data_IF_814336990787
#
_entry.id   IF_814336990787
#
_cell.length_a   1.000
_cell.length_b   1.000
_cell.length_c   1.000
_cell.angle_alpha   90.00
_cell.angle_beta   90.00
_cell.angle_gamma   90.00
#
_symmetry.space_group_name_H-M   'P 1'
#
loop_
_entity.id
_entity.type
_entity.pdbx_description
1 polymer ?
#
# COMPACT_ATOMS: atom_id res chain seq x y z
N UNK A 1 16.23 -5.10 4.01
CA UNK A 1 16.31 -4.04 4.94
C UNK A 1 17.16 -3.61 5.29
N UNK A 2 18.47 -4.26 6.48
CA UNK A 2 19.86 -4.22 7.24
C UNK A 2 20.20 -2.92 5.85
N UNK A 3 20.46 -2.89 4.91
CA UNK A 3 21.37 -2.44 4.44
C UNK A 3 20.64 -0.70 4.36
N UNK A 4 19.25 -1.11 4.02
CA UNK A 4 18.38 0.65 4.49
C UNK A 4 18.63 1.41 5.51
N UNK A 5 18.46 0.47 6.70
CA UNK A 5 18.97 0.85 7.86
C UNK A 5 19.91 1.08 8.14
N UNK A 6 21.02 1.02 7.52
CA UNK A 6 22.26 2.03 7.55
C UNK A 6 22.50 3.38 6.94
N UNK A 7 21.90 2.94 5.78
CA UNK A 7 21.43 4.63 5.28
C UNK A 7 20.83 5.32 5.69
N UNK A 8 19.83 4.96 7.00
CA UNK A 8 18.79 5.61 7.97
C UNK A 8 19.77 6.03 8.92
N UNK A 9 20.99 5.65 9.68
CA UNK A 9 21.09 5.81 10.60
C UNK A 9 21.01 4.80 11.77
N UNK A 10 20.30 3.28 11.54
CA UNK A 10 19.65 2.81 12.79
C UNK A 10 18.09 3.09 12.49
N UNK A 11 17.58 4.27 12.29
CA UNK A 11 16.71 4.14 12.88
C UNK A 11 15.23 3.51 12.53
N UNK A 12 14.84 2.44 11.59
CA UNK A 12 14.18 1.93 11.25
C UNK A 12 14.34 0.63 12.65
N UNK A 13 15.73 0.34 13.42
CA UNK A 13 16.09 -0.59 14.21
C UNK A 13 15.13 -0.14 15.40
N UNK A 14 15.72 1.08 15.53
CA UNK A 14 15.19 2.27 16.60
C UNK A 14 13.84 1.86 17.50
N UNK A 15 13.15 2.51 15.63
CA UNK A 15 11.56 2.64 15.99
C UNK A 15 11.23 1.10 15.83
N UNK A 16 11.71 0.31 15.32
CA UNK A 16 10.83 -1.38 15.69
C UNK A 16 10.91 -1.56 16.97
N UNK A 17 12.17 -1.15 17.40
CA UNK A 17 12.39 -1.63 19.13
C UNK A 17 11.34 -0.87 19.94
N UNK A 18 11.19 0.23 19.41
CA UNK A 18 10.34 1.43 20.63
C UNK A 18 8.98 1.40 20.23
N UNK A 19 8.59 0.83 19.19
CA UNK A 19 7.34 0.50 18.59
C UNK A 19 7.11 -1.20 18.98
N UNK A 20 7.06 -1.65 19.40
CA UNK A 20 7.80 -3.57 19.49
C UNK A 20 7.12 -4.05 18.57
N UNK A 21 7.64 -3.54 16.92
CA UNK A 21 7.24 -3.80 16.19
C UNK A 21 7.87 -5.40 15.80
N UNK A 22 7.06 -6.21 15.62
CA UNK A 22 7.13 -7.79 15.22
C UNK A 22 7.08 -8.54 13.90
N UNK A 23 6.31 -7.00 13.02
CA UNK A 23 5.80 -7.77 11.58
C UNK A 23 4.55 -8.41 11.85
N UNK A 24 3.72 -8.77 12.55
CA UNK A 24 2.70 -9.29 12.68
C UNK A 24 1.75 -8.11 11.35
N UNK A 25 0.63 -9.20 11.04
CA UNK A 25 -0.74 -8.57 10.13
C UNK A 25 -1.59 -7.72 10.56
N UNK A 26 -1.27 -6.62 10.26
CA UNK A 26 -2.10 -5.49 10.85
C UNK A 26 -1.41 -4.05 11.57
N UNK A 27 0.16 -4.73 12.04
CA UNK A 27 1.06 -3.95 12.56
C UNK A 27 1.57 -3.24 11.63
N UNK A 28 1.97 -1.58 11.62
CA UNK A 28 2.25 -0.61 10.76
C UNK A 28 2.83 0.82 11.74
N UNK A 29 4.16 1.40 11.35
CA UNK A 29 4.93 2.35 11.94
C UNK A 29 5.76 3.01 10.78
N UNK A 30 5.27 4.53 11.35
CA UNK A 30 4.98 5.85 9.97
C UNK A 30 6.20 7.12 10.71
N UNK A 31 7.34 7.04 10.29
CA UNK A 31 8.98 7.47 10.86
C UNK A 31 9.02 8.66 10.05
N UNK A 32 9.03 10.09 10.52
CA UNK A 32 9.54 11.23 9.97
C UNK A 32 11.13 11.04 8.94
N UNK A 33 11.19 11.66 8.07
CA UNK A 33 12.99 11.07 8.01
C UNK A 33 13.28 12.75 7.77
N UNK A 34 14.72 13.04 8.61
CA UNK A 34 15.40 13.98 8.20
C UNK A 34 16.13 13.71 7.42
N UNK A 35 16.56 15.09 5.94
CA UNK A 35 17.50 15.10 5.52
C UNK A 35 17.51 14.23 4.16
N UNK A 36 16.45 13.18 3.92
CA UNK A 36 17.08 12.02 2.67
C UNK A 36 15.38 13.07 1.91
N UNK A 37 15.88 12.53 0.33
CA UNK A 37 14.68 12.48 -0.67
C UNK A 37 13.57 12.27 -0.23
N UNK A 38 13.21 11.49 0.91
CA UNK A 38 12.02 10.54 1.06
C UNK A 38 11.44 12.00 2.24
N UNK A 39 10.13 12.41 2.71
CA UNK A 39 10.02 12.69 3.71
C UNK A 39 9.79 12.01 5.05
N UNK A 40 9.70 10.46 4.80
CA UNK A 40 8.52 9.71 5.71
C UNK A 40 9.39 8.38 5.24
N UNK A 41 9.46 7.04 6.35
CA UNK A 41 9.69 5.95 5.68
C UNK A 41 8.58 5.28 6.75
N UNK A 42 7.51 3.93 6.34
CA UNK A 42 7.05 2.89 6.77
C UNK A 42 7.49 1.93 6.72
N UNK A 43 7.31 0.98 8.06
CA UNK A 43 7.24 -0.75 8.23
C UNK A 43 5.78 -1.44 7.93
N UNK A 44 5.39 -2.24 7.53
CA UNK A 44 4.20 -2.81 6.92
C UNK A 44 4.23 -3.71 7.66
N UNK A 45 3.72 -4.56 8.83
CA UNK A 45 3.82 -6.20 8.97
C UNK A 45 2.91 -7.36 8.39
N UNK A 46 3.73 -8.01 7.98
CA UNK A 46 2.94 -9.02 6.78
C UNK A 46 2.64 -10.06 7.45
N UNK A 47 3.05 -10.34 8.46
CA UNK A 47 2.82 -11.40 9.13
C UNK A 47 3.57 -12.91 8.76
N UNK A 48 3.41 -13.95 9.17
CA UNK A 48 4.25 -15.19 9.63
C UNK A 48 3.63 -15.77 7.51
N UNK A 49 2.62 -15.46 6.89
CA UNK A 49 1.85 -15.86 5.54
C UNK A 49 2.09 -14.83 4.16
N UNK A 50 3.69 -14.14 4.27
CA UNK A 50 3.61 -13.15 3.92
C UNK A 50 3.33 -13.52 1.93
N UNK A 51 3.11 -14.73 1.78
CA UNK A 51 3.24 -15.38 0.28
C UNK A 51 1.55 -15.32 -0.85
N UNK A 52 0.60 -14.83 0.34
CA UNK A 52 -0.58 -15.06 -0.05
C UNK A 52 -0.96 -13.57 -1.06
N UNK A 53 -2.09 -13.60 -1.63
CA UNK A 53 -2.10 -12.36 -2.99
C UNK A 53 -3.47 -11.87 -1.80
N UNK A 54 -3.98 -12.25 -0.81
CA UNK A 54 -4.65 -11.47 0.38
C UNK A 54 -4.11 -11.09 1.20
N UNK A 55 -2.45 -11.18 1.35
CA UNK A 55 -2.09 -10.42 2.59
C UNK A 55 -1.12 -9.27 1.55
N UNK A 56 -0.92 -9.63 0.51
CA UNK A 56 -0.60 -8.05 -0.58
C UNK A 56 -1.03 -7.13 -0.81
N UNK A 57 -2.74 -8.20 -1.08
CA UNK A 57 -3.85 -6.94 -1.08
C UNK A 57 -3.83 -6.17 0.57
N UNK A 58 -3.78 -6.73 1.36
CA UNK A 58 -3.85 -6.16 3.18
C UNK A 58 -2.64 -5.09 3.09
N UNK A 59 -1.76 -5.14 2.47
CA UNK A 59 -0.30 -4.79 2.23
C UNK A 59 -0.60 -3.11 2.04
N UNK A 60 -1.70 -3.24 0.43
CA UNK A 60 -1.58 -2.17 -0.23
C UNK A 60 -2.96 -1.43 0.82
N UNK A 61 -3.86 -2.04 1.11
CA UNK A 61 -5.01 -1.35 2.32
C UNK A 61 -4.26 -0.77 3.59
N UNK A 62 -3.15 -1.41 4.04
CA UNK A 62 -2.34 -0.33 4.90
C UNK A 62 -1.38 0.70 4.41
N UNK A 63 -1.20 0.68 3.30
CA UNK A 63 -0.20 1.60 2.45
C UNK A 63 -1.39 2.96 2.16
N UNK A 64 -2.29 2.45 1.91
CA UNK A 64 -3.47 3.28 2.04
C UNK A 64 -3.96 4.34 3.37
N UNK A 65 -4.18 3.58 3.61
CA UNK A 65 -4.68 4.26 5.42
C UNK A 65 -3.14 5.09 5.73
N UNK A 66 -1.87 4.40 5.68
CA UNK A 66 -0.56 5.43 6.18
C UNK A 66 -0.56 6.61 5.06
N UNK A 67 -1.11 6.68 3.74
CA UNK A 67 -0.74 7.82 2.91
C UNK A 67 -1.79 8.73 2.96
N UNK A 68 -2.95 8.21 3.78
CA UNK A 68 -4.27 8.95 4.42
C UNK A 68 -4.34 9.90 5.77
N UNK A 69 -3.41 9.14 6.29
CA UNK A 69 -2.78 9.83 8.07
C UNK A 69 -1.70 10.50 7.12
N UNK A 70 -1.26 10.46 6.73
CA UNK A 70 0.15 11.38 6.40
C UNK A 70 0.13 12.20 5.51
N UNK A 71 -1.39 12.38 4.53
CA UNK A 71 -1.81 13.02 3.93
C UNK A 71 -0.33 12.98 2.47
N UNK A 72 0.06 11.72 2.34
CA UNK A 72 1.38 11.72 1.35
C UNK A 72 0.45 11.86 -0.26
N UNK A 73 1.63 12.39 -1.33
CA UNK A 73 1.29 12.74 -2.75
C UNK A 73 1.78 11.51 -3.78
N UNK A 74 2.79 10.65 -3.08
CA UNK A 74 3.65 10.04 -3.39
C UNK A 74 4.31 8.95 -2.86
N UNK A 75 3.91 7.46 -2.96
CA UNK A 75 4.32 6.75 -2.40
C UNK A 75 5.24 5.50 -2.96
N UNK A 76 6.56 5.00 -2.69
CA UNK A 76 7.09 3.38 -3.07
C UNK A 76 6.76 2.67 -1.94
N UNK A 77 6.34 1.15 -2.73
CA UNK A 77 6.30 0.15 -1.94
C UNK A 77 7.39 -0.63 -2.29
N UNK A 78 8.36 -1.12 -1.61
CA UNK A 78 9.33 -2.57 -1.32
C UNK A 78 9.13 -3.50 -0.52
N UNK A 79 8.93 -4.47 -0.65
CA UNK A 79 8.74 -5.91 -0.01
C UNK A 79 10.10 -6.07 0.44
N UNK A 80 10.43 -6.21 1.48
CA UNK A 80 11.29 -6.50 2.30
C UNK A 80 12.46 -7.87 2.12
N UNK A 81 11.48 -8.96 1.61
CA UNK A 81 12.27 -9.97 0.79
C UNK A 81 11.08 -10.33 -0.05
N UNK A 82 11.84 -10.30 -1.42
CA UNK A 82 11.70 -10.51 -2.59
C UNK A 82 12.41 -11.31 -3.64
N UNK A 83 13.39 -11.68 -3.11
CA UNK A 83 14.04 -13.19 -3.03
C UNK A 83 13.79 -14.20 -2.77
N UNK A 84 12.90 -14.87 -3.81
CA UNK A 84 12.15 -16.68 -3.71
C UNK A 84 11.01 -16.44 -3.98
N UNK A 85 10.09 -15.34 -4.63
CA UNK A 85 8.74 -15.09 -5.67
C UNK A 85 9.32 -15.80 -7.05
N UNK A 86 8.28 -16.32 -7.28
CA UNK A 86 8.79 -16.34 -9.02
C UNK A 86 8.00 -15.70 -9.51
N UNK A 87 8.30 -15.61 -11.10
CA UNK A 87 7.89 -13.89 -12.04
C UNK A 87 5.99 -14.13 -11.64
N UNK A 88 5.55 -14.86 -11.46
CA UNK A 88 3.84 -15.23 -11.78
C UNK A 88 3.76 -14.38 -10.68
N UNK A 89 4.49 -14.82 -9.42
CA UNK A 89 4.19 -14.39 -8.33
C UNK A 89 4.53 -12.79 -7.70
N UNK A 90 5.17 -12.85 -8.48
CA UNK A 90 5.93 -11.17 -8.34
C UNK A 90 4.74 -10.34 -8.75
N UNK A 91 4.25 -10.82 -10.21
CA UNK A 91 3.20 -10.34 -10.59
C UNK A 91 1.90 -10.53 -10.10
N UNK A 92 1.52 -11.03 -9.90
CA UNK A 92 0.39 -11.12 -8.80
C UNK A 92 0.47 -10.19 -7.28
N UNK A 93 1.39 -10.84 -6.97
CA UNK A 93 1.68 -9.70 -5.58
C UNK A 93 1.43 -7.98 -6.56
N UNK A 94 2.28 -7.51 -7.35
CA UNK A 94 2.38 -6.43 -7.76
C UNK A 94 0.25 -5.96 -7.95
N UNK A 95 0.05 -6.97 -8.05
CA UNK A 95 -1.94 -6.97 -8.52
C UNK A 95 -2.01 -6.63 -7.46
N UNK A 96 -2.58 -7.47 -6.56
CA UNK A 96 -2.69 -6.97 -5.22
C UNK A 96 -2.65 -6.09 -4.29
N UNK A 97 -1.29 -5.85 -4.49
CA UNK A 97 -1.15 -4.55 -3.88
C UNK A 97 -1.95 -3.73 -4.36
N UNK A 98 -1.24 -3.05 -5.83
CA UNK A 98 -2.38 -2.16 -6.31
C UNK A 98 -3.77 -2.12 -5.83
N UNK A 99 -4.65 -3.30 -6.53
CA UNK A 99 -5.89 -3.36 -6.14
C UNK A 99 -6.13 -2.59 -4.60
N UNK A 100 -5.94 -3.26 -3.64
CA UNK A 100 -5.43 -3.02 -2.03
C UNK A 100 -5.34 -1.91 -1.55
N UNK A 101 -4.68 -1.35 -2.71
CA UNK A 101 -4.55 0.62 -2.22
C UNK A 101 -5.14 1.45 -2.72
N UNK A 102 -5.78 0.78 -3.97
CA UNK A 102 -7.15 1.82 -4.69
C UNK A 102 -8.65 1.87 -4.14
N UNK A 103 -8.37 0.26 -3.61
CA UNK A 103 -9.98 -0.04 -2.91
C UNK A 103 -9.67 0.73 -1.23
N UNK A 104 -8.45 0.80 -0.71
CA UNK A 104 -8.03 0.95 0.61
C UNK A 104 -8.21 2.81 0.43
N UNK A 105 -8.25 3.40 -0.65
CA UNK A 105 -7.98 4.47 -0.75
C UNK A 105 -9.74 5.44 -1.06
N UNK A 106 -10.30 4.49 -0.94
CA UNK A 106 -11.36 4.85 -1.65
C UNK A 106 -12.35 5.03 -0.29
N UNK A 107 -13.06 6.59 -0.29
CA UNK A 107 -14.24 6.73 0.61
C UNK A 107 -15.08 7.32 0.19
N UNK A 108 -16.70 6.93 0.18
CA UNK A 108 -17.88 7.21 -0.23
C UNK A 108 -18.01 9.00 0.31
N UNK A 109 -17.73 9.59 -0.11
CA UNK A 109 -17.81 10.74 0.40
C UNK A 109 -18.72 11.65 -0.68
N UNK A 110 -20.23 11.42 -1.64
CA UNK A 110 -20.51 12.00 -2.21
C UNK A 110 -21.78 12.52 -1.41
N UNK A 111 -21.92 12.56 -0.53
CA UNK A 111 -23.05 12.45 0.63
C UNK A 111 -22.44 13.51 1.59
N UNK A 112 -21.39 14.49 1.47
CA UNK A 112 -20.72 14.85 2.44
C UNK A 112 -20.65 16.27 2.18
N UNK A 113 -21.08 17.43 2.73
CA UNK A 113 -20.95 18.48 2.49
C UNK A 113 -19.43 19.04 1.86
N UNK A 114 -18.53 18.28 2.92
CA UNK A 114 -17.42 19.02 2.77
C UNK A 114 -16.44 17.25 2.84
N UNK A 115 -16.24 17.64 1.24
CA UNK A 115 -15.38 16.18 0.77
C UNK A 115 -13.84 16.51 0.73
N UNK A 116 -13.28 15.48 1.14
CA UNK A 116 -11.93 15.49 0.89
C UNK A 116 -11.15 14.72 0.28
N UNK A 117 -10.31 14.84 -1.11
CA UNK A 117 -10.05 14.45 -1.74
C UNK A 117 -8.86 13.04 -1.50
N UNK A 118 -8.42 12.33 -2.02
CA UNK A 118 -7.06 11.79 -1.44
C UNK A 118 -5.86 12.34 -2.25
N UNK A 119 -5.25 12.78 -1.02
CA UNK A 119 -3.70 13.40 -1.26
C UNK A 119 -2.90 12.86 -2.11
N UNK A 120 -3.20 11.42 -2.12
CA UNK A 120 -1.95 10.43 -3.04
C UNK A 120 -2.33 10.53 -4.52
N UNK A 121 -1.05 10.54 -5.64
CA UNK A 121 -1.32 10.88 -6.94
C UNK A 121 -0.79 9.60 -7.66
N UNK A 122 0.22 9.25 -7.12
CA UNK A 122 1.31 8.17 -7.55
C UNK A 122 1.65 6.79 -6.47
N UNK A 123 1.36 5.50 -7.19
CA UNK A 123 2.26 4.54 -5.96
C UNK A 123 3.32 4.01 -6.89
N UNK A 124 4.16 3.64 -6.62
CA UNK A 124 5.42 3.10 -7.28
C UNK A 124 5.68 1.54 -6.35
N UNK A 125 5.24 0.10 -6.93
CA UNK A 125 5.76 -0.73 -6.81
C UNK A 125 7.07 -1.55 -7.33
N UNK A 126 8.49 -1.34 -6.03
CA UNK A 126 9.49 -1.48 -6.69
C UNK A 126 9.58 -2.69 -6.46
N UNK A 127 10.52 -3.76 -7.09
CA UNK A 127 10.91 -4.76 -7.57
C UNK A 127 10.29 -6.02 -7.43
N UNK A 128 9.01 -5.63 -8.03
CA UNK A 128 7.73 -7.08 -8.84
C UNK A 128 7.99 -7.10 -10.16
N UNK A 129 8.96 -6.46 -10.73
CA UNK A 129 8.84 -6.70 -12.47
C UNK A 129 8.39 -5.61 -13.16
N UNK A 130 8.83 -5.57 -14.24
CA UNK A 130 8.57 -4.49 -15.22
C UNK A 130 7.96 -4.91 -17.16
N UNK A 131 7.06 -4.55 -17.73
CA UNK A 131 6.83 -4.70 -18.97
C UNK A 131 5.26 -5.16 -19.10
N UNK A 132 4.95 -5.08 -20.15
CA UNK A 132 3.53 -5.43 -20.89
C UNK A 132 2.95 -5.93 -19.98
N UNK A 133 3.23 -7.47 -19.96
CA UNK A 133 2.17 -8.13 -18.76
C UNK A 133 1.85 -7.66 -17.31
N UNK A 134 2.95 -6.88 -16.76
CA UNK A 134 2.32 -6.65 -15.28
C UNK A 134 1.61 -5.37 -15.60
N UNK A 135 1.62 -4.15 -16.89
CA UNK A 135 0.68 -3.33 -17.15
C UNK A 135 -0.53 -3.44 -17.74
N UNK A 136 -0.76 -4.88 -18.43
CA UNK A 136 -1.51 -5.34 -18.55
C UNK A 136 -2.68 -6.39 -17.47
N UNK A 137 -1.71 -6.50 -16.27
CA UNK A 137 -2.78 -6.99 -15.32
C UNK A 137 -2.73 -5.96 -13.97
N UNK A 138 -2.02 -4.67 -14.17
CA UNK A 138 -2.29 -3.60 -13.49
C UNK A 138 -3.30 -2.90 -13.93
N UNK A 139 -3.78 -3.05 -15.29
CA UNK A 139 -4.96 -2.10 -15.72
C UNK A 139 -6.17 -2.79 -15.78
N UNK A 140 -5.89 -4.35 -15.74
CA UNK A 140 -6.85 -5.04 -15.00
C UNK A 140 -7.30 -5.01 -13.62
N UNK A 141 -6.57 -4.77 -13.06
CA UNK A 141 -6.61 -4.34 -11.10
C UNK A 141 -7.75 -3.25 -10.43
N UNK A 142 -6.81 -1.96 -11.97
CA UNK A 142 -7.77 -0.58 -11.98
C UNK A 142 -9.54 -1.09 -12.51
N UNK A 143 -9.23 -1.94 -13.49
CA UNK A 143 -11.05 -1.91 -14.17
C UNK A 143 -11.46 -2.78 -12.59
N UNK A 144 -11.33 -3.67 -12.32
CA UNK A 144 -12.19 -4.32 -11.54
C UNK A 144 -12.17 -3.61 -9.88
N UNK A 145 -11.18 -3.07 -9.65
CA UNK A 145 -11.45 -2.47 -8.64
C UNK A 145 -12.12 -1.02 -9.19
N UNK A 146 -12.60 -0.49 -9.92
CA UNK A 146 -13.36 0.68 -10.44
C UNK A 146 -14.89 -0.15 -10.37
N UNK A 147 -15.48 -1.52 -10.89
CA UNK A 147 -16.00 -1.98 -11.11
C UNK A 147 -16.65 -2.01 -9.19
N UNK A 148 -15.81 -2.80 -8.61
CA UNK A 148 -16.19 -3.17 -7.36
C UNK A 148 -16.11 -1.82 -6.36
N UNK A 149 -15.43 -0.84 -6.77
CA UNK A 149 -15.77 0.94 -6.20
C UNK A 149 -17.49 0.96 -6.01
N UNK A 150 -18.04 1.07 -7.94
CA UNK A 150 -18.92 1.10 -8.14
C UNK A 150 -19.80 0.67 -7.49
N UNK A 151 -19.82 -0.85 -7.18
CA UNK A 151 -21.29 -1.15 -6.45
C UNK A 151 -21.16 -1.03 -5.39
N UNK A 152 -20.15 -0.38 -4.59
CA UNK A 152 -19.85 -0.47 -3.25
C UNK A 152 -21.09 0.86 -3.00
N UNK A 153 -20.73 2.09 -4.23
CA UNK A 153 -21.24 3.65 -4.27
C UNK A 153 -22.79 3.18 -4.52
N UNK A 154 -23.52 2.01 -5.69
CA UNK A 154 -24.71 1.56 -5.80
C UNK A 154 -25.75 1.17 -4.50
N UNK A 155 -24.47 0.65 -3.63
CA UNK A 155 -25.12 -0.10 -2.45
C UNK A 155 -25.56 1.46 -1.90
N UNK A 156 -24.25 1.84 -0.92
CA UNK A 156 -24.27 3.19 -0.62
C UNK A 156 -25.18 3.85 -0.35
N UNK A 157 -26.01 4.34 -1.90
CA UNK A 157 -26.67 5.07 -2.08
C UNK A 157 -27.94 5.28 -1.46
N UNK A 158 -28.32 6.22 -0.87
CA UNK A 158 -29.75 6.48 0.00
C UNK A 158 -30.91 6.49 -0.80
N UNK A 159 -32.22 5.49 -0.56
CA UNK A 159 -33.38 4.86 -1.42
C UNK A 159 -34.03 6.72 -2.03
N UNK A 160 -33.57 7.91 -1.61
CA UNK A 160 -34.43 8.96 -2.11
C UNK A 160 -32.99 9.44 -3.22
N UNK A 161 -31.84 8.73 -3.77
CA UNK A 161 -31.89 9.42 -4.89
C UNK A 161 -31.89 8.56 -6.22
#
# INVERSE_FOLDING_TARGET
LKKLDSQLGGLLAEASSEEDFTGKAGQSTVLRLPGLGSKRVGLIGLGQSASTPAAFRGLGEAVAAAAKSTQASDVAIVLASSEGLSAESKLNSATAIASGTVLGLYEDNRYKSESKKPALKSVDILGLGTGPELEKKLKFAEDVSSAVIFGRELVNSPANV
#
